data_IF_085595852974
#
_entry.id   IF_085595852974
#
_cell.length_a   1.000
_cell.length_b   1.000
_cell.length_c   1.000
_cell.angle_alpha   90.00
_cell.angle_beta   90.00
_cell.angle_gamma   90.00
#
_symmetry.space_group_name_H-M   'P 1'
#
loop_
_entity.id
_entity.type
_entity.pdbx_description
1 polymer ?
#
# COMPACT_ATOMS: atom_id res chain seq x y z
N UNK A 1 -3.07 6.50 8.72
CA UNK A 1 -3.70 6.41 10.21
C UNK A 1 -4.33 4.99 10.17
N UNK A 2 -3.64 4.43 11.47
CA UNK A 2 -3.89 2.54 11.79
C UNK A 2 -4.93 2.56 12.72
N UNK A 3 -5.61 1.67 12.14
CA UNK A 3 -6.52 1.41 13.02
C UNK A 3 -5.87 -0.08 13.35
N UNK A 4 -5.68 -0.58 14.72
CA UNK A 4 -5.00 -1.92 14.91
C UNK A 4 -6.42 -2.72 15.67
N UNK A 5 -7.66 -2.01 16.11
CA UNK A 5 -8.42 -3.30 15.89
C UNK A 5 -10.09 -2.36 15.60
N UNK A 6 -10.76 -2.49 14.57
CA UNK A 6 -11.94 -1.96 14.11
C UNK A 6 -12.63 -3.01 15.03
N UNK A 7 -12.98 -3.17 16.69
CA UNK A 7 -14.19 -3.24 16.83
C UNK A 7 -15.44 -2.49 15.95
N UNK A 8 -16.60 -2.96 15.20
CA UNK A 8 -18.00 -2.74 15.23
C UNK A 8 -18.42 -2.88 16.61
N UNK A 9 -19.12 -1.78 17.47
CA UNK A 9 -19.39 -1.93 18.75
C UNK A 9 -20.73 -1.70 18.33
N UNK A 10 -21.36 -3.25 18.28
CA UNK A 10 -22.27 -3.69 19.69
C UNK A 10 -21.62 -4.72 20.30
N UNK A 11 -22.16 -5.05 21.34
CA UNK A 11 -21.22 -5.76 21.97
C UNK A 11 -20.74 -7.04 21.62
N UNK A 12 -19.43 -7.45 22.14
CA UNK A 12 -18.93 -8.77 22.12
C UNK A 12 -18.56 -10.07 20.96
N UNK A 13 -17.20 -10.15 20.57
CA UNK A 13 -16.39 -11.03 19.92
C UNK A 13 -16.49 -11.03 18.58
N UNK A 14 -15.51 -10.97 18.21
CA UNK A 14 -15.02 -11.07 16.32
C UNK A 14 -15.50 -10.97 14.95
N UNK A 15 -15.10 -9.75 14.13
CA UNK A 15 -15.14 -9.78 12.62
C UNK A 15 -14.17 -10.88 11.74
N UNK A 16 -15.85 -11.68 11.51
CA UNK A 16 -17.06 -11.90 10.50
C UNK A 16 -17.85 -11.08 10.96
N UNK A 17 -18.34 -9.99 9.74
CA UNK A 17 -18.99 -8.92 10.68
C UNK A 17 -20.83 -9.04 10.39
N UNK A 18 -20.71 -9.65 11.43
CA UNK A 18 -22.51 -10.43 11.89
C UNK A 18 -23.16 -9.02 12.52
N UNK A 19 -23.97 -8.62 11.40
CA UNK A 19 -25.16 -7.48 11.87
C UNK A 19 -26.23 -8.37 12.63
N UNK A 20 -26.71 -7.31 13.39
CA UNK A 20 -27.82 -8.09 14.40
C UNK A 20 -28.68 -8.87 13.69
N UNK A 21 -28.91 -10.18 14.14
CA UNK A 21 -29.64 -10.81 13.40
C UNK A 21 -29.28 -11.16 11.87
N UNK A 22 -28.68 -12.13 11.73
CA UNK A 22 -28.01 -13.02 10.47
C UNK A 22 -27.39 -12.15 9.20
N UNK A 23 -26.21 -12.95 8.81
CA UNK A 23 -25.27 -12.49 7.77
C UNK A 23 -24.14 -11.81 7.98
N UNK A 24 -23.31 -11.74 7.37
CA UNK A 24 -22.06 -11.16 7.44
C UNK A 24 -21.94 -9.74 6.38
N UNK A 25 -21.86 -8.16 6.93
CA UNK A 25 -21.80 -7.08 6.19
C UNK A 25 -20.91 -7.26 4.94
N UNK A 26 -21.21 -6.97 4.10
CA UNK A 26 -20.33 -6.90 2.63
C UNK A 26 -20.81 -5.34 2.59
N UNK A 27 -19.79 -4.73 1.47
CA UNK A 27 -19.48 -3.61 0.55
C UNK A 27 -20.65 -2.78 0.83
N UNK A 28 -21.23 -2.48 -0.11
CA UNK A 28 -22.64 -1.11 0.31
C UNK A 28 -23.19 -1.63 1.90
N UNK A 29 -23.44 -2.15 2.00
CA UNK A 29 -23.66 -2.83 3.87
C UNK A 29 -23.26 -1.91 4.62
N UNK A 30 -22.00 -1.54 4.70
CA UNK A 30 -21.04 -0.84 5.50
C UNK A 30 -21.21 0.91 5.59
N UNK A 31 -22.03 1.52 5.05
CA UNK A 31 -22.57 2.84 4.66
C UNK A 31 -23.42 2.79 6.45
N UNK A 32 -22.67 3.76 7.11
CA UNK A 32 -23.92 4.17 8.50
C UNK A 32 -22.99 3.53 9.25
N UNK A 33 -22.04 2.12 9.07
CA UNK A 33 -21.09 2.16 9.94
C UNK A 33 -20.31 2.98 11.07
N UNK A 34 -20.33 2.71 12.54
CA UNK A 34 -19.68 3.23 13.23
C UNK A 34 -18.58 2.05 13.68
N UNK A 35 -17.14 2.63 13.13
CA UNK A 35 -15.86 2.19 13.81
C UNK A 35 -15.82 2.87 14.74
N UNK A 36 -14.98 2.44 15.79
CA UNK A 36 -14.48 2.55 17.16
C UNK A 36 -12.88 1.68 17.19
N UNK A 37 -11.84 2.21 17.03
CA UNK A 37 -10.72 1.75 16.87
C UNK A 37 -9.53 2.57 18.20
N UNK A 38 -8.08 2.09 18.22
CA UNK A 38 -7.54 2.39 18.97
C UNK A 38 -6.47 2.54 17.85
N UNK A 39 -5.64 3.81 18.05
CA UNK A 39 -4.40 4.65 17.93
C UNK A 39 -3.43 4.18 18.49
N UNK A 40 -2.79 3.08 18.51
CA UNK A 40 -1.18 2.96 18.83
C UNK A 40 -0.27 3.98 18.74
N UNK A 41 0.30 4.50 19.73
CA UNK A 41 1.07 5.16 19.72
C UNK A 41 1.16 6.70 18.87
N UNK A 42 0.91 7.63 20.05
CA UNK A 42 1.31 9.24 19.32
C UNK A 42 3.03 9.25 18.92
N UNK A 43 2.99 10.14 17.82
CA UNK A 43 4.48 10.65 17.70
C UNK A 43 5.23 11.32 19.09
N UNK A 44 5.01 11.41 20.26
CA UNK A 44 5.18 12.00 21.04
C UNK A 44 5.37 11.09 22.23
N UNK A 45 4.49 9.97 22.24
CA UNK A 45 4.46 9.24 23.16
C UNK A 45 4.25 7.87 22.36
N UNK A 46 4.83 6.48 22.47
CA UNK A 46 5.58 5.33 22.06
C UNK A 46 4.46 3.94 22.83
N UNK A 47 4.20 4.56 24.31
CA UNK A 47 2.75 3.89 24.90
C UNK A 47 1.36 4.72 24.94
N UNK A 48 1.35 5.47 24.42
CA UNK A 48 -0.11 6.62 24.34
C UNK A 48 -0.82 5.83 23.81
N UNK A 49 -1.83 5.29 23.23
CA UNK A 49 -2.97 4.84 22.79
C UNK A 49 -4.26 6.05 23.24
N UNK A 50 -4.85 6.15 21.98
CA UNK A 50 -6.19 7.47 22.11
C UNK A 50 -7.41 6.29 21.51
N UNK A 51 -8.65 6.18 21.63
CA UNK A 51 -9.82 5.89 21.20
C UNK A 51 -10.11 6.98 19.51
N UNK A 52 -9.95 6.59 18.83
CA UNK A 52 -10.62 6.69 17.24
C UNK A 52 -12.09 6.11 17.18
N UNK A 53 -13.28 7.58 16.89
CA UNK A 53 -14.36 7.03 16.52
C UNK A 53 -14.27 7.35 14.87
N UNK A 54 -14.54 6.46 13.73
CA UNK A 54 -14.99 7.10 12.28
C UNK A 54 -15.98 6.49 12.18
N UNK A 55 -16.78 6.95 10.72
CA UNK A 55 -18.08 6.68 10.28
C UNK A 55 -17.42 6.33 8.83
N UNK A 56 -18.36 5.52 8.18
CA UNK A 56 -18.66 5.11 6.75
C UNK A 56 -19.62 5.80 6.52
N UNK A 57 -19.65 6.97 5.60
CA UNK A 57 -20.29 7.65 5.02
C UNK A 57 -21.73 7.29 3.74
N UNK A 58 -20.44 6.67 2.90
CA UNK A 58 -20.54 6.22 1.80
C UNK A 58 -19.60 4.99 1.38
N UNK A 59 -20.64 4.18 0.61
CA UNK A 59 -19.48 2.90 0.32
C UNK A 59 -20.08 3.11 -1.65
N UNK A 60 -19.07 2.56 -2.40
CA UNK A 60 -19.54 2.56 -3.56
C UNK A 60 -18.85 1.51 -4.16
N UNK A 61 -19.27 0.44 -5.32
CA UNK A 61 -18.27 -0.45 -6.00
C UNK A 61 -17.22 0.65 -6.75
N UNK A 62 -15.68 -0.35 -6.20
CA UNK A 62 -14.60 -0.13 -7.38
C UNK A 62 -14.72 0.55 -8.58
N UNK A 63 -14.26 1.40 -9.28
CA UNK A 63 -14.63 1.65 -10.89
C UNK A 63 -13.97 0.74 -12.00
N UNK A 64 -12.61 0.20 -11.11
CA UNK A 64 -11.41 -0.56 -12.50
C UNK A 64 -11.92 -1.74 -11.70
N UNK A 65 -12.18 -2.95 -10.86
CA UNK A 65 -11.69 -4.18 -9.39
C UNK A 65 -13.13 -4.61 -9.44
N UNK A 66 -13.95 -5.59 -10.04
CA UNK A 66 -14.65 -6.08 -9.77
C UNK A 66 -15.01 -6.53 -8.60
N UNK A 67 -16.21 -6.57 -7.75
CA UNK A 67 -16.11 -6.94 -6.55
C UNK A 67 -15.66 -6.16 -5.38
N UNK A 68 -14.66 -4.92 -5.81
CA UNK A 68 -14.16 -4.22 -4.79
C UNK A 68 -14.91 -3.11 -4.38
N UNK A 69 -14.54 -2.61 -3.56
CA UNK A 69 -14.94 -1.32 -2.82
C UNK A 69 -14.18 -0.26 -2.25
N UNK A 70 -14.91 0.81 -2.46
CA UNK A 70 -14.73 2.30 -1.97
C UNK A 70 -15.20 2.95 -1.02
N UNK A 71 -14.47 3.11 -0.11
CA UNK A 71 -15.62 3.98 1.35
C UNK A 71 -14.97 5.19 1.46
N UNK A 72 -15.76 6.32 1.46
CA UNK A 72 -15.63 7.50 2.09
C UNK A 72 -16.03 7.22 3.41
N UNK A 73 -14.48 7.68 4.13
CA UNK A 73 -14.82 7.46 5.73
C UNK A 73 -14.43 8.90 6.41
N UNK A 74 -15.11 9.13 7.34
CA UNK A 74 -14.66 10.57 8.27
C UNK A 74 -14.31 9.48 9.57
N UNK A 75 -13.48 11.12 9.98
CA UNK A 75 -12.74 10.41 11.61
C UNK A 75 -12.99 11.14 12.12
N UNK A 76 -12.80 11.06 13.55
CA UNK A 76 -13.49 11.88 14.93
C UNK A 76 -12.17 12.93 14.86
N UNK A 77 -12.23 14.08 14.75
CA UNK A 77 -11.00 15.02 14.80
C UNK A 77 -10.36 15.01 16.40
N UNK A 78 -9.49 15.62 17.02
CA UNK A 78 -9.69 16.10 18.30
C UNK A 78 -10.21 17.23 18.39
N UNK A 79 -10.98 17.26 19.84
CA UNK A 79 -11.83 18.09 20.23
C UNK A 79 -11.85 19.53 20.10
N UNK A 80 -13.20 20.05 19.61
CA UNK A 80 -13.53 21.34 18.82
C UNK A 80 -12.82 22.63 19.31
N UNK A 81 -12.99 23.32 18.20
CA UNK A 81 -12.14 24.77 18.36
C UNK A 81 -13.11 25.43 19.49
N UNK A 82 -14.51 25.47 19.59
CA UNK A 82 -15.38 25.91 20.77
C UNK A 82 -15.88 25.00 21.88
N UNK A 83 -16.24 25.81 23.15
CA UNK A 83 -16.88 24.80 23.94
C UNK A 83 -17.94 24.38 23.85
N UNK A 84 -18.17 23.55 23.77
CA UNK A 84 -20.28 22.99 24.06
C UNK A 84 -20.39 22.44 22.53
N UNK A 85 -19.56 22.36 21.58
CA UNK A 85 -19.76 21.89 20.32
C UNK A 85 -19.70 19.86 20.19
N UNK A 86 -20.62 19.72 19.67
CA UNK A 86 -20.70 17.79 19.36
C UNK A 86 -19.28 17.73 18.80
N UNK A 87 -19.01 16.21 18.89
CA UNK A 87 -18.13 15.98 17.84
C UNK A 87 -17.80 15.90 16.62
N UNK A 88 -16.69 16.73 16.18
CA UNK A 88 -16.70 16.86 14.66
C UNK A 88 -15.77 15.74 14.52
N UNK A 89 -15.92 15.61 12.52
CA UNK A 89 -15.79 14.69 11.96
C UNK A 89 -15.34 15.68 10.59
N UNK A 90 -13.69 14.68 10.47
CA UNK A 90 -13.11 15.20 8.84
C UNK A 90 -12.53 14.15 7.64
N UNK A 91 -13.24 13.77 6.47
CA UNK A 91 -12.33 12.88 5.68
C UNK A 91 -10.88 12.60 6.08
N UNK A 92 -11.26 11.10 6.24
CA UNK A 92 -10.03 10.36 6.04
C UNK A 92 -8.50 10.73 4.92
N UNK A 93 -9.39 10.64 4.10
CA UNK A 93 -8.35 10.54 2.53
C UNK A 93 -8.30 12.29 2.11
N UNK A 94 -7.51 12.94 1.54
CA UNK A 94 -7.42 14.54 1.10
C UNK A 94 -8.73 14.49 0.26
N UNK A 95 -9.55 15.54 -0.16
CA UNK A 95 -10.49 16.01 -0.66
C UNK A 95 -11.68 15.33 -0.32
N UNK A 96 -11.63 14.19 0.66
CA UNK A 96 -12.67 13.23 0.91
C UNK A 96 -13.02 12.31 -0.37
N UNK A 97 -11.39 11.98 -1.10
CA UNK A 97 -11.86 10.91 -2.06
C UNK A 97 -11.61 9.96 -1.01
N UNK A 98 -13.02 8.55 -1.82
CA UNK A 98 -12.74 6.89 -1.03
C UNK A 98 -11.76 6.18 -0.75
N UNK A 99 -11.43 5.86 0.21
CA UNK A 99 -10.38 4.83 0.78
C UNK A 99 -11.00 3.58 -0.14
N UNK A 100 -10.05 2.58 0.21
CA UNK A 100 -9.94 0.79 -0.28
C UNK A 100 -9.70 0.57 0.64
N UNK A 101 -10.15 -0.89 1.25
CA UNK A 101 -9.82 -1.96 2.24
C UNK A 101 -8.58 -3.05 2.10
N UNK A 102 -7.88 -2.86 2.58
CA UNK A 102 -6.96 -3.81 2.59
C UNK A 102 -6.52 -4.57 4.27
N UNK A 103 -6.89 -5.90 3.82
CA UNK A 103 -6.45 -6.55 5.15
C UNK A 103 -5.05 -6.45 5.64
N UNK A 104 -5.25 -6.75 6.98
CA UNK A 104 -4.12 -6.53 7.87
C UNK A 104 -3.93 -5.03 8.05
N UNK A 105 -2.65 -5.12 8.96
CA UNK A 105 -2.40 -3.59 9.57
C UNK A 105 -0.76 -2.91 9.14
N UNK A 106 -0.53 -1.37 9.30
CA UNK A 106 1.30 -1.41 9.07
C UNK A 106 1.83 -0.81 10.49
N UNK A 107 3.19 -1.12 10.69
CA UNK A 107 3.75 -1.03 11.66
C UNK A 107 4.58 0.18 11.50
N UNK A 108 5.06 1.03 12.55
CA UNK A 108 5.80 2.09 12.93
C UNK A 108 6.63 2.31 11.37
N UNK A 109 7.30 0.99 10.71
CA UNK A 109 8.07 1.17 9.73
C UNK A 109 7.61 1.66 8.45
N UNK A 110 6.18 1.62 8.47
CA UNK A 110 5.58 1.26 7.39
C UNK A 110 5.36 0.21 6.84
N UNK A 111 5.73 -0.89 7.23
CA UNK A 111 5.75 -2.27 6.54
C UNK A 111 4.11 -2.75 6.93
N UNK A 112 3.53 -3.65 5.64
CA UNK A 112 2.24 -3.70 5.82
C UNK A 112 2.71 -5.37 6.16
N UNK A 113 1.61 -5.63 7.65
CA UNK A 113 1.35 -6.89 7.77
C UNK A 113 0.00 -7.54 7.59
N UNK A 114 0.01 -8.38 7.22
CA UNK A 114 -1.46 -9.41 6.73
C UNK A 114 -2.04 -9.64 8.15
N UNK A 115 -3.14 -9.75 8.68
CA UNK A 115 -3.57 -10.49 10.04
C UNK A 115 -5.15 -10.48 9.82
N UNK A 116 -5.56 -11.94 10.31
CA UNK A 116 -6.77 -12.01 10.19
C UNK A 116 -7.61 -11.55 11.07
N UNK A 117 -8.78 -10.47 10.39
CA UNK A 117 -9.80 -10.35 11.13
C UNK A 117 -9.54 -8.97 11.36
N UNK A 118 -8.11 -8.08 11.11
CA UNK A 118 -7.76 -6.37 10.92
C UNK A 118 -7.79 -6.37 9.64
N UNK A 119 -7.99 -4.89 9.40
CA UNK A 119 -8.23 -4.42 8.16
C UNK A 119 -7.66 -2.53 8.62
N UNK A 120 -7.30 -2.05 7.34
CA UNK A 120 -7.07 -0.80 6.98
C UNK A 120 -7.86 -0.23 5.81
N UNK A 121 -8.13 1.15 5.90
CA UNK A 121 -8.01 1.72 5.13
C UNK A 121 -7.28 3.15 4.47
N UNK A 122 -6.86 2.18 3.33
CA UNK A 122 -5.72 2.87 2.30
C UNK A 122 -6.30 4.18 1.51
N UNK A 123 -6.18 5.66 1.41
CA UNK A 123 -6.09 6.86 0.63
C UNK A 123 -5.61 6.39 -0.51
N UNK A 124 -6.06 6.95 -1.58
CA UNK A 124 -5.66 6.98 -3.45
C UNK A 124 -4.35 7.73 -3.46
N UNK A 125 -3.81 8.40 -2.33
CA UNK A 125 -2.99 9.18 -2.30
C UNK A 125 -1.64 8.89 -2.15
N UNK A 126 -1.93 7.44 -1.15
CA UNK A 126 -0.86 6.41 -0.44
C UNK A 126 -0.07 5.23 -1.29
N UNK A 127 0.96 4.78 -0.89
CA UNK A 127 1.80 3.72 -1.77
C UNK A 127 0.55 2.81 -1.61
N UNK A 128 -0.21 2.35 -0.15
CA UNK A 128 -1.01 1.35 0.05
C UNK A 128 -2.19 1.49 -0.55
N UNK A 129 -2.58 2.87 -1.48
CA UNK A 129 -3.88 3.14 -1.99
C UNK A 129 -3.65 2.69 -3.47
N UNK A 130 -2.30 3.15 -4.07
CA UNK A 130 -1.91 2.88 -5.13
C UNK A 130 -1.95 1.56 -5.90
N UNK A 131 -1.11 0.73 -5.11
CA UNK A 131 -0.65 -0.94 -5.03
C UNK A 131 -2.04 -1.36 -4.63
N UNK A 132 -3.35 -1.05 -4.10
CA UNK A 132 -4.73 -1.77 -4.13
C UNK A 132 -5.96 -1.69 -5.26
N UNK A 133 -5.65 -0.04 -5.64
CA UNK A 133 -6.34 0.69 -6.29
C UNK A 133 -5.75 0.69 -7.63
N UNK A 134 -5.13 1.75 -8.04
CA UNK A 134 -4.35 2.54 -9.35
C UNK A 134 -3.55 1.04 -10.05
N UNK A 135 -2.95 0.43 -9.50
CA UNK A 135 -1.74 -1.04 -10.02
C UNK A 135 -2.64 -2.60 -9.45
N UNK A 136 -3.86 -2.13 -9.23
CA UNK A 136 -5.46 -3.37 -9.19
C UNK A 136 -4.56 -4.79 -8.37
N UNK A 137 -4.04 -4.46 -7.32
CA UNK A 137 -3.19 -5.56 -6.38
C UNK A 137 -4.32 -5.41 -5.12
N UNK A 138 -5.24 -5.57 -5.15
CA UNK A 138 -6.44 -5.34 -4.11
C UNK A 138 -6.36 -6.77 -3.24
N UNK A 139 -5.96 -7.28 -2.09
CA UNK A 139 -6.09 -8.41 -1.56
C UNK A 139 -7.24 -8.66 -0.74
N UNK A 140 -8.52 -7.35 -0.81
CA UNK A 140 -9.81 -7.66 -0.31
C UNK A 140 -10.64 -7.91 -1.22
N UNK A 141 -10.35 -7.77 -2.82
CA UNK A 141 -11.21 -7.96 -3.61
C UNK A 141 -11.53 -9.76 -3.73
N UNK A 142 -13.05 -10.12 -3.87
CA UNK A 142 -13.69 -11.60 -3.90
C UNK A 142 -13.09 -12.32 -4.68
N UNK A 143 -12.16 -11.64 -5.54
CA UNK A 143 -11.35 -12.49 -6.51
C UNK A 143 -10.23 -13.18 -6.09
N UNK A 144 -9.27 -12.27 -5.16
CA UNK A 144 -8.31 -12.51 -4.54
C UNK A 144 -7.24 -13.54 -4.88
N UNK A 145 -6.79 -13.75 -5.79
CA UNK A 145 -5.75 -14.87 -5.85
C UNK A 145 -4.89 -14.92 -5.15
N UNK A 146 -4.42 -15.53 -4.49
CA UNK A 146 -3.13 -15.78 -3.56
C UNK A 146 -2.01 -14.80 -3.76
N UNK A 147 -1.60 -15.13 -5.64
CA UNK A 147 -0.18 -14.19 -6.21
C UNK A 147 -0.91 -12.40 -5.83
N UNK A 148 -1.91 -12.32 -6.22
CA UNK A 148 -2.40 -10.90 -5.12
C UNK A 148 -2.22 -10.47 -4.47
N UNK A 149 -2.05 -11.22 -3.24
CA UNK A 149 -1.86 -10.82 -2.22
C UNK A 149 -0.17 -10.50 -1.57
N UNK A 150 0.62 -11.57 -2.54
CA UNK A 150 2.18 -11.28 -2.70
C UNK A 150 2.35 -10.16 -3.32
N UNK A 151 1.74 -10.29 -4.63
CA UNK A 151 2.02 -8.69 -5.38
C UNK A 151 2.15 -7.67 -5.18
N UNK A 152 1.08 -7.71 -3.81
CA UNK A 152 0.29 -6.56 -3.06
C UNK A 152 1.96 -5.62 -2.15
N UNK A 153 2.23 -6.64 -1.75
CA UNK A 153 3.39 -6.53 -0.53
C UNK A 153 4.60 -6.04 -1.72
N UNK A 154 5.02 -6.93 -2.63
CA UNK A 154 5.96 -6.59 -3.30
C UNK A 154 5.79 -4.97 -3.95
N UNK A 155 4.69 -4.83 -4.73
CA UNK A 155 3.89 -3.20 -4.88
C UNK A 155 4.85 -1.98 -3.91
N UNK A 156 4.07 -2.43 -2.71
CA UNK A 156 4.72 -1.64 -1.82
C UNK A 156 6.16 -1.82 -1.53
N UNK A 157 7.00 -2.23 -1.62
CA UNK A 157 8.23 -2.75 -2.02
C UNK A 157 8.79 -1.30 -3.25
N UNK A 158 8.33 -1.80 -4.39
CA UNK A 158 8.43 -1.76 -5.54
C UNK A 158 8.51 0.28 -5.62
N UNK A 159 7.05 1.05 -5.20
CA UNK A 159 6.60 1.51 -4.96
C UNK A 159 7.72 2.74 -4.00
N UNK A 160 8.25 2.55 -3.24
CA UNK A 160 8.95 3.31 -2.52
C UNK A 160 10.38 2.89 -2.91
N UNK A 161 10.67 1.96 -3.89
CA UNK A 161 11.82 1.62 -3.78
C UNK A 161 12.47 0.96 -2.99
N UNK A 162 12.27 0.33 -2.32
CA UNK A 162 12.75 -0.07 -0.82
C UNK A 162 13.56 -1.37 -0.96
N UNK A 163 14.75 -1.33 -1.75
CA UNK A 163 15.29 -2.05 -2.45
C UNK A 163 16.13 -3.41 -1.31
N UNK A 164 15.59 -3.17 -0.39
CA UNK A 164 16.53 -3.82 0.95
C UNK A 164 15.26 -4.34 2.03
N UNK A 165 14.11 -4.09 1.67
CA UNK A 165 13.10 -4.78 2.11
C UNK A 165 12.84 -4.25 3.95
N UNK A 166 13.44 -3.34 4.07
CA UNK A 166 13.79 -3.24 5.44
C UNK A 166 12.85 -1.67 5.75
N UNK A 167 11.75 -0.93 4.97
CA UNK A 167 11.52 0.41 4.72
C UNK A 167 11.41 1.40 4.62
N UNK A 168 12.90 1.21 4.42
CA UNK A 168 14.16 2.48 3.42
C UNK A 168 13.65 2.82 2.50
N UNK A 169 12.66 3.84 2.33
CA UNK A 169 12.72 4.31 0.55
C UNK A 169 13.37 5.30 0.13
N UNK A 170 14.20 4.35 -1.03
CA UNK A 170 14.77 4.80 -2.22
C UNK A 170 13.56 6.04 -3.25
N UNK A 171 12.74 6.06 -3.37
CA UNK A 171 11.97 6.99 -4.32
C UNK A 171 11.68 8.57 -3.38
N UNK A 172 11.55 9.03 -4.54
CA UNK A 172 10.13 10.53 -4.57
C UNK A 172 8.95 10.67 -4.90
N UNK A 173 8.35 11.52 -4.00
CA UNK A 173 6.77 11.18 -4.91
C UNK A 173 7.22 12.31 -5.93
N UNK A 174 6.09 11.91 -6.84
CA UNK A 174 5.98 12.05 -7.97
C UNK A 174 7.02 11.36 -9.22
N UNK A 175 7.72 10.81 -8.81
CA UNK A 175 8.78 9.60 -9.74
C UNK A 175 7.97 8.78 -10.31
N UNK A 176 7.84 8.62 -11.52
CA UNK A 176 6.87 8.27 -12.85
C UNK A 176 7.71 6.79 -12.81
N UNK A 177 6.91 5.48 -12.81
CA UNK A 177 7.50 4.16 -12.75
C UNK A 177 6.61 3.40 -13.59
N UNK A 178 7.20 2.52 -14.91
CA UNK A 178 6.03 1.32 -15.70
C UNK A 178 6.26 0.42 -14.72
N UNK A 179 4.73 -0.69 -14.71
CA UNK A 179 5.15 -1.33 -13.50
C UNK A 179 4.22 -2.70 -14.21
N UNK A 180 4.79 -3.83 -14.27
CA UNK A 180 4.32 -5.38 -14.60
C UNK A 180 4.70 -6.19 -13.63
N UNK A 181 3.76 -7.51 -14.04
CA UNK A 181 4.18 -8.67 -13.21
C UNK A 181 4.13 -9.83 -13.70
N UNK A 182 4.34 -11.24 -13.14
CA UNK A 182 4.58 -12.46 -13.98
C UNK A 182 3.20 -12.57 -14.01
N UNK A 183 2.27 -12.23 -12.82
CA UNK A 183 0.83 -13.19 -12.89
C UNK A 183 -0.62 -12.08 -14.29
N UNK A 184 0.14 -10.94 -14.60
CA UNK A 184 -0.53 -10.55 -15.95
C UNK A 184 -1.58 -9.66 -15.20
N UNK A 185 -1.53 -9.34 -13.59
CA UNK A 185 -2.64 -7.98 -13.43
C UNK A 185 -1.87 -7.07 -13.79
N UNK A 186 -0.80 -6.58 -14.02
CA UNK A 186 -0.12 -5.50 -14.73
C UNK A 186 0.22 -6.04 -15.90
N UNK A 187 0.30 -5.25 -16.85
CA UNK A 187 1.24 -5.45 -18.34
C UNK A 187 2.45 -4.38 -18.62
N UNK A 188 3.26 -4.34 -19.24
CA UNK A 188 4.08 -3.10 -19.60
C UNK A 188 3.61 -2.24 -20.83
N UNK A 189 3.68 -1.05 -20.40
CA UNK A 189 3.50 -0.05 -21.00
C UNK A 189 4.18 -0.01 -22.69
N UNK A 190 3.35 -0.79 -23.72
CA UNK A 190 4.17 -0.60 -25.08
C UNK A 190 5.20 0.80 -25.20
N UNK A 191 5.16 1.78 -24.83
CA UNK A 191 5.37 3.32 -25.34
C UNK A 191 6.61 3.54 -24.04
N UNK A 192 6.55 2.77 -23.34
CA UNK A 192 7.61 3.09 -21.80
C UNK A 192 9.38 3.01 -22.61
N UNK A 193 9.48 2.33 -23.35
CA UNK A 193 11.11 1.94 -23.61
C UNK A 193 11.44 3.18 -24.63
N UNK A 194 10.23 3.70 -25.71
CA UNK A 194 10.24 5.43 -26.17
C UNK A 194 10.49 6.50 -25.69
N UNK A 195 9.71 6.18 -24.58
CA UNK A 195 9.79 7.51 -23.56
C UNK A 195 10.99 7.22 -22.39
N UNK A 196 11.80 6.34 -22.45
CA UNK A 196 13.40 6.28 -21.85
C UNK A 196 13.22 5.72 -20.92
N UNK A 197 12.07 4.70 -20.49
CA UNK A 197 12.17 3.67 -19.29
C UNK A 197 13.08 2.54 -20.05
N UNK A 198 13.70 2.09 -18.58
CA UNK A 198 14.49 0.78 -18.86
C UNK A 198 14.34 -0.01 -17.48
N UNK A 199 14.50 -1.03 -17.79
CA UNK A 199 14.23 -2.18 -16.50
C UNK A 199 14.90 -2.02 -15.06
N UNK A 200 13.99 -1.31 -14.35
CA UNK A 200 14.85 -0.81 -13.12
C UNK A 200 15.07 -2.28 -12.13
N UNK A 201 14.52 -3.20 -11.65
CA UNK A 201 14.46 -4.47 -10.67
C UNK A 201 13.10 -4.73 -10.46
N UNK A 202 13.47 -6.19 -10.49
CA UNK A 202 12.02 -7.44 -9.84
C UNK A 202 12.55 -7.48 -8.49
N UNK A 203 11.01 -7.57 -7.65
CA UNK A 203 10.62 -7.33 -6.44
C UNK A 203 9.58 -8.34 -5.83
N UNK A 204 9.88 -8.79 -4.72
CA UNK A 204 9.49 -9.90 -3.86
C UNK A 204 8.59 -9.13 -2.68
N UNK A 205 7.71 -9.54 -1.77
CA UNK A 205 7.82 -8.73 -0.10
C UNK A 205 9.13 -8.31 0.36
N UNK A 206 9.93 -8.91 0.18
CA UNK A 206 11.10 -9.24 1.33
C UNK A 206 12.23 -7.90 0.27
N UNK A 207 11.93 -7.38 -0.75
CA UNK A 207 12.88 -6.17 -1.37
C UNK A 207 13.27 -6.99 -3.19
N UNK A 208 14.25 -6.24 -3.43
CA UNK A 208 14.64 -6.43 -4.72
C UNK A 208 15.02 -7.81 -4.97
N UNK A 209 14.81 -8.51 -6.08
CA UNK A 209 15.21 -9.73 -6.08
C UNK A 209 16.68 -9.84 -7.09
N UNK A 210 16.52 -8.48 -8.09
CA UNK A 210 17.52 -8.38 -8.23
C UNK A 210 17.36 -6.64 -9.30
N UNK A 211 17.97 -5.83 -9.50
CA UNK A 211 18.49 -4.60 -9.93
C UNK A 211 19.09 -4.32 -11.29
N UNK A 212 18.62 -4.21 -12.22
CA UNK A 212 19.92 -3.08 -13.28
C UNK A 212 20.09 -1.86 -12.93
N UNK A 213 19.37 -0.36 -12.26
CA UNK A 213 19.70 0.44 -12.01
C UNK A 213 19.02 0.82 -10.78
N UNK A 214 19.60 1.86 -9.94
CA UNK A 214 18.66 2.06 -9.28
C UNK A 214 18.31 3.74 -9.93
N UNK A 215 16.67 3.70 -8.75
CA UNK A 215 15.62 4.95 -9.23
C UNK A 215 16.30 6.21 -9.34
N UNK A 216 16.66 6.58 -8.00
CA UNK A 216 17.45 7.14 -7.79
C UNK A 216 18.69 7.47 -7.31
N UNK A 217 20.43 7.40 -8.39
CA UNK A 217 21.05 6.98 -7.86
C UNK A 217 22.23 7.93 -6.35
N UNK A 218 21.43 9.12 -6.43
CA UNK A 218 21.73 9.72 -5.06
C UNK A 218 21.14 9.19 -3.66
N UNK A 219 20.04 8.70 -3.75
CA UNK A 219 19.63 8.01 -2.85
C UNK A 219 20.31 6.81 -2.56
N UNK A 220 20.68 6.14 -3.26
CA UNK A 220 21.41 4.63 -3.57
C UNK A 220 22.75 4.58 -3.37
N UNK A 221 24.04 5.85 -3.86
CA UNK A 221 25.42 5.86 -3.05
C UNK A 221 25.58 6.68 -2.30
N UNK A 222 26.58 6.58 -2.03
CA UNK A 222 26.96 7.89 -1.02
C UNK A 222 27.53 8.39 -1.94
N UNK A 223 28.03 10.07 -1.70
CA UNK A 223 28.49 11.12 -2.65
C UNK A 223 30.00 10.82 -2.57
N UNK A 224 30.42 10.94 -3.64
CA UNK A 224 31.86 11.09 -4.09
C UNK A 224 32.28 9.85 -4.51
N UNK A 225 31.82 8.73 -3.57
CA UNK A 225 32.34 7.35 -3.46
C UNK A 225 31.67 6.38 -4.59
N UNK A 226 30.97 5.89 -5.43
CA UNK A 226 30.34 5.82 -5.95
C UNK A 226 29.75 4.01 -4.98
N UNK A 227 29.86 3.80 -3.96
CA UNK A 227 29.71 3.19 -3.23
C UNK A 227 28.24 3.04 -2.61
N UNK A 228 27.71 1.98 -2.30
CA UNK A 228 25.89 2.21 -1.90
C UNK A 228 26.04 2.38 -0.33
N UNK A 229 25.04 3.11 -0.19
CA UNK A 229 24.95 3.97 0.63
C UNK A 229 25.00 2.85 2.07
N UNK A 230 24.05 1.56 1.89
CA UNK A 230 23.74 0.41 2.84
C UNK A 230 24.75 -0.74 2.82
N UNK A 231 24.79 -1.75 3.26
CA UNK A 231 25.50 -3.05 2.92
C UNK A 231 24.03 -3.91 2.19
N UNK A 232 23.29 -4.31 2.15
CA UNK A 232 22.29 -4.71 1.75
C UNK A 232 22.52 -4.40 0.12
N UNK A 233 22.16 -3.41 -0.50
CA UNK A 233 22.33 -3.28 -1.71
C UNK A 233 23.87 -3.57 -2.84
N UNK A 234 25.01 -3.86 -1.34
CA UNK A 234 25.69 -4.21 -2.01
C UNK A 234 25.90 -5.86 -2.25
N UNK A 235 24.84 -6.65 -1.84
CA UNK A 235 24.19 -8.28 -2.05
C UNK A 235 23.33 -8.17 -2.91
N UNK A 236 22.55 -7.43 -3.84
CA UNK A 236 21.39 -7.19 -4.58
C UNK A 236 22.07 -7.57 -5.88
N UNK A 237 21.91 -9.05 -6.30
CA UNK A 237 21.95 -9.31 -8.35
C UNK A 237 21.76 -8.25 -9.12
N UNK A 238 22.56 -8.24 -9.85
CA UNK A 238 22.23 -7.54 -11.19
C UNK A 238 21.44 -8.51 -12.25
N UNK A 239 20.49 -7.84 -12.56
CA UNK A 239 19.89 -8.56 -13.89
C UNK A 239 19.26 -7.08 -14.59
N UNK A 240 18.68 -7.47 -16.22
CA UNK A 240 18.20 -6.34 -16.75
C UNK A 240 17.00 -6.57 -17.78
N UNK A 241 16.23 -8.10 -17.25
CA UNK A 241 14.89 -8.04 -18.00
C UNK A 241 14.23 -8.76 -16.77
N UNK A 242 12.98 -9.05 -17.33
CA UNK A 242 11.66 -9.68 -16.54
C UNK A 242 12.15 -11.17 -16.49
N UNK A 243 12.78 -11.87 -17.79
CA UNK A 243 13.15 -12.95 -17.81
C UNK A 243 14.61 -13.12 -17.07
N UNK A 244 15.63 -12.68 -17.09
CA UNK A 244 16.93 -12.84 -16.37
C UNK A 244 15.95 -12.65 -14.66
N UNK A 245 15.13 -11.62 -14.52
CA UNK A 245 14.62 -11.99 -12.85
C UNK A 245 13.79 -13.41 -12.99
N UNK A 246 13.49 -14.05 -13.13
CA UNK A 246 12.29 -15.06 -13.04
C UNK A 246 13.45 -15.67 -12.95
N UNK A 247 14.53 -16.61 -14.06
CA UNK A 247 15.27 -17.48 -14.12
C UNK A 247 16.41 -17.04 -12.61
N UNK A 248 16.43 -16.69 -11.88
CA UNK A 248 17.42 -16.31 -10.41
C UNK A 248 16.58 -16.85 -9.63
N UNK A 249 14.70 -16.78 -9.43
CA UNK A 249 14.03 -17.72 -8.69
C UNK A 249 13.42 -18.82 -8.98
N UNK A 250 13.80 -19.14 -10.17
CA UNK A 250 12.88 -20.43 -10.38
C UNK A 250 11.40 -20.28 -11.01
N UNK A 251 11.24 -21.57 -11.33
CA UNK A 251 9.10 -21.11 -11.97
C UNK A 251 8.36 -20.95 -11.04
N UNK A 252 7.23 -20.49 -10.97
CA UNK A 252 6.20 -20.47 -10.72
C UNK A 252 6.70 -19.70 -8.97
N UNK A 253 7.59 -18.75 -8.89
CA UNK A 253 7.46 -17.79 -8.37
C UNK A 253 6.85 -15.81 -8.22
N UNK A 254 6.29 -15.77 -7.91
CA UNK A 254 5.47 -14.28 -8.63
C UNK A 254 6.45 -12.97 -8.24
N UNK A 255 7.24 -12.52 -9.50
CA UNK A 255 7.22 -11.37 -9.29
C UNK A 255 6.93 -10.60 -9.63
N UNK A 256 6.88 -9.53 -8.83
CA UNK A 256 6.70 -7.57 -9.73
C UNK A 256 7.99 -7.05 -10.26
N UNK A 257 7.95 -6.27 -11.19
CA UNK A 257 8.97 -5.80 -12.17
C UNK A 257 8.63 -4.43 -12.27
N UNK A 258 9.44 -3.54 -12.39
CA UNK A 258 9.23 -2.28 -12.84
C UNK A 258 10.74 -1.67 -13.90
N UNK A 259 10.17 -0.54 -14.72
CA UNK A 259 10.62 0.48 -15.14
C UNK A 259 10.96 1.73 -15.04
N UNK A 260 11.72 2.08 -14.42
CA UNK A 260 11.99 3.36 -14.43
C UNK A 260 13.28 4.52 -15.23
N UNK A 261 12.82 6.08 -15.22
CA UNK A 261 14.02 6.68 -16.06
C UNK A 261 15.04 6.66 -15.13
N UNK A 262 16.62 6.39 -15.29
CA UNK A 262 17.98 6.38 -15.10
C UNK A 262 18.11 7.49 -14.41
N UNK A 263 17.64 8.65 -14.49
CA UNK A 263 17.64 10.31 -14.33
C UNK A 263 16.18 11.12 -14.53
N UNK A 264 15.47 10.50 -13.65
CA UNK A 264 14.12 11.14 -13.56
C UNK A 264 14.33 12.72 -12.83
N UNK A 265 13.91 12.99 -14.12
CA UNK A 265 13.89 14.73 -13.74
C UNK A 265 14.50 15.69 -15.19
N UNK A 266 15.48 14.67 -15.93
CA UNK A 266 16.37 15.52 -16.43
C UNK A 266 15.21 16.02 -17.73
N UNK A 267 15.54 17.19 -18.60
CA UNK A 267 14.70 17.51 -19.77
C UNK A 267 15.39 16.91 -20.75
N UNK A 268 13.82 16.39 -21.20
CA UNK A 268 14.17 15.79 -22.41
C UNK A 268 14.66 16.33 -23.82
#
# INVERSE_FOLDING_TARGET
MRLERGALVHDAASPSLRRGGDADAQGGQWTGIKLRGVFDRCTLDPAMTFPISARIVDATPHPKLPGAWEYRVEVQTPEPSEPGAGPQFAPLCKEGKPAVVVPGRWDERGTHRREEGVFSFACPETVAGKCASSWRYNPAAAEANPDVAELYEACMRMATADYCGDGVSATREGTMVDVWDSAQVETPDPDARAQGYRFEAAWTQDGAVCMDHPRWPELFFAEGDRKPKRECLTKIPTCHSAEEAQALVGPGKKLLFNASRPRPGAPK
#
